data_IF_397544787504
#
_entry.id   IF_397544787504
#
_cell.length_a   1.000
_cell.length_b   1.000
_cell.length_c   1.000
_cell.angle_alpha   90.00
_cell.angle_beta   90.00
_cell.angle_gamma   90.00
#
_symmetry.space_group_name_H-M   'P 1'
#
loop_
_entity.id
_entity.type
_entity.pdbx_description
1 polymer ?
#
# COMPACT_ATOMS: atom_id res chain seq x y z
N UNK A 1 12.47 3.21 -7.48
CA UNK A 1 13.48 2.85 -6.83
C UNK A 1 13.21 1.10 -6.35
N UNK A 2 14.41 0.58 -5.90
CA UNK A 2 14.38 -0.20 -5.80
C UNK A 2 13.33 -0.86 -4.15
N UNK A 3 13.04 0.01 -3.44
CA UNK A 3 12.55 0.02 -2.53
C UNK A 3 11.26 -0.43 -2.93
N UNK A 4 10.88 -0.01 -3.67
CA UNK A 4 8.66 0.17 -4.42
C UNK A 4 8.85 -1.36 -4.88
N UNK A 5 7.45 -2.28 -3.99
CA UNK A 5 7.11 -3.26 -4.61
C UNK A 5 5.79 -3.29 -5.05
N UNK A 6 5.60 -3.56 -6.37
CA UNK A 6 4.13 -3.42 -7.17
C UNK A 6 3.67 -4.87 -7.15
N UNK A 7 2.23 -4.86 -7.08
CA UNK A 7 1.40 -6.02 -6.77
C UNK A 7 0.43 -5.76 -7.82
N UNK A 8 -0.36 -6.31 -8.11
CA UNK A 8 -2.11 -6.15 -8.83
C UNK A 8 -3.28 -6.80 -8.48
N UNK A 9 -3.59 -6.01 -8.53
CA UNK A 9 -5.55 -6.91 -7.70
C UNK A 9 -6.64 -6.25 -8.31
N UNK A 10 -7.39 -7.01 -9.30
CA UNK A 10 -8.49 -6.49 -9.87
C UNK A 10 -8.11 -5.34 -10.88
N UNK A 11 -7.40 -5.05 -11.83
CA UNK A 11 -6.78 -4.45 -12.89
C UNK A 11 -6.44 -3.26 -11.85
N UNK A 12 -6.27 -2.71 -10.82
CA UNK A 12 -5.57 -1.43 -9.95
C UNK A 12 -3.66 -2.14 -9.68
N UNK A 13 -3.17 -1.44 -9.81
CA UNK A 13 -1.92 -1.52 -9.71
C UNK A 13 -1.71 -0.96 -7.78
N UNK A 14 -1.11 -1.83 -7.28
CA UNK A 14 -0.44 -1.74 -5.69
C UNK A 14 0.86 -1.33 -5.48
N UNK A 15 1.42 -0.17 -5.15
CA UNK A 15 2.89 0.48 -5.08
C UNK A 15 2.91 0.28 -3.64
N UNK A 16 3.82 -0.14 -2.76
CA UNK A 16 4.11 -0.47 -1.61
C UNK A 16 5.79 -0.36 -1.18
N UNK A 17 5.71 0.53 0.06
CA UNK A 17 7.62 1.03 0.37
C UNK A 17 7.40 1.11 1.73
N UNK A 18 7.95 0.21 2.26
CA UNK A 18 8.49 -0.19 3.09
C UNK A 18 9.33 0.59 4.01
N UNK A 19 9.26 1.58 4.93
CA UNK A 19 9.94 2.69 5.56
C UNK A 19 10.60 2.18 7.29
N UNK A 20 11.99 1.88 7.12
CA UNK A 20 12.26 1.69 8.28
C UNK A 20 12.05 2.82 9.48
N UNK A 21 11.88 2.92 10.49
CA UNK A 21 11.77 3.36 11.71
C UNK A 21 12.07 3.60 12.76
N UNK A 22 13.25 4.33 13.29
CA UNK A 22 14.26 4.71 13.98
C UNK A 22 13.94 5.51 15.04
N UNK A 23 14.66 5.31 16.18
CA UNK A 23 14.77 6.14 17.29
C UNK A 23 15.91 7.01 17.42
N UNK A 24 15.50 8.38 17.54
CA UNK A 24 16.87 9.23 17.31
C UNK A 24 18.27 8.70 17.96
N UNK A 25 17.69 8.40 19.00
CA UNK A 25 18.81 8.20 20.52
C UNK A 25 19.52 6.41 20.05
N UNK A 26 19.01 5.57 19.10
CA UNK A 26 19.12 4.45 18.85
C UNK A 26 20.43 4.65 18.33
N UNK A 27 21.50 3.85 17.59
CA UNK A 27 22.01 3.26 17.19
C UNK A 27 21.28 3.36 15.59
N UNK A 28 22.25 3.29 14.44
CA UNK A 28 21.11 3.74 13.33
C UNK A 28 21.39 2.21 12.63
N UNK A 29 22.27 1.44 13.06
CA UNK A 29 22.34 0.36 12.31
C UNK A 29 20.70 -0.64 12.43
N UNK A 30 20.42 -0.53 13.08
CA UNK A 30 18.98 -1.35 12.93
C UNK A 30 17.76 -0.63 13.28
N UNK A 31 16.85 -1.17 12.53
CA UNK A 31 16.05 -0.10 12.94
C UNK A 31 15.02 -0.72 13.70
N UNK A 32 14.05 0.42 14.44
CA UNK A 32 13.39 0.01 15.65
C UNK A 32 12.11 -0.68 14.73
N UNK A 33 11.37 -0.61 13.74
CA UNK A 33 10.44 -1.37 13.04
C UNK A 33 10.10 -0.75 11.81
N UNK A 34 9.17 -1.19 11.09
CA UNK A 34 9.13 -1.03 9.42
C UNK A 34 7.80 -0.05 9.42
N UNK A 35 7.22 0.78 8.74
CA UNK A 35 5.93 0.94 8.47
C UNK A 35 5.92 0.99 7.10
N UNK A 36 4.41 1.04 6.51
CA UNK A 36 4.59 0.60 4.91
C UNK A 36 3.62 2.02 4.36
N UNK A 37 3.70 2.66 3.39
CA UNK A 37 3.05 3.75 2.69
C UNK A 37 2.75 2.61 1.31
N UNK A 38 1.83 3.18 0.89
CA UNK A 38 0.89 2.67 -0.21
C UNK A 38 0.72 3.62 -1.57
N UNK A 39 0.41 3.45 -2.51
CA UNK A 39 0.10 3.68 -3.60
C UNK A 39 -0.79 3.19 -4.40
N UNK A 40 -2.31 3.41 -4.93
CA UNK A 40 -2.97 2.44 -5.99
C UNK A 40 -3.17 3.57 -7.27
N UNK A 41 -2.94 2.52 -8.25
CA UNK A 41 -3.77 3.36 -9.36
C UNK A 41 -3.92 1.99 -10.65
N UNK A 42 -4.75 3.08 -11.32
CA UNK A 42 -5.39 2.22 -12.29
C UNK A 42 -5.50 2.90 -13.90
N UNK A 43 -4.99 2.08 -14.99
CA UNK A 43 -4.69 2.63 -16.29
C UNK A 43 -3.99 3.52 -16.04
N UNK A 44 -2.47 3.63 -15.35
CA UNK A 44 -1.80 5.25 -15.29
C UNK A 44 -2.22 6.16 -14.30
N UNK A 45 -3.43 6.15 -13.80
CA UNK A 45 -4.07 7.22 -12.86
C UNK A 45 -3.85 6.60 -11.89
N UNK A 46 -3.39 8.08 -10.75
CA UNK A 46 -3.39 7.34 -9.44
C UNK A 46 -4.63 7.57 -8.70
N UNK A 47 -5.12 6.78 -8.23
CA UNK A 47 -6.95 6.72 -7.59
C UNK A 47 -6.25 7.12 -5.94
N UNK A 48 -5.19 6.71 -5.42
CA UNK A 48 -4.83 7.01 -4.13
C UNK A 48 -3.73 7.40 -4.07
N UNK A 49 -2.89 8.29 -3.84
CA UNK A 49 -1.46 8.68 -3.68
C UNK A 49 -0.90 8.44 -2.48
N UNK A 50 0.09 8.05 -2.35
CA UNK A 50 1.37 7.56 -1.28
C UNK A 50 0.84 8.14 0.06
N UNK A 51 0.48 7.46 1.13
CA UNK A 51 -0.24 7.35 2.58
C UNK A 51 0.15 6.11 3.31
N UNK A 52 -0.85 6.19 4.49
CA UNK A 52 -0.04 5.10 5.26
C UNK A 52 -1.50 4.28 5.60
N UNK A 53 -1.55 3.55 5.89
CA UNK A 53 -2.92 3.05 5.89
C UNK A 53 -3.25 3.42 7.46
N UNK A 54 -4.28 3.33 7.91
CA UNK A 54 -5.68 3.35 8.21
C UNK A 54 -4.89 3.31 10.43
N UNK A 55 -3.93 2.16 9.76
CA UNK A 55 -3.62 1.91 11.45
C UNK A 55 -2.12 2.15 11.69
N UNK A 56 -1.58 2.33 10.63
CA UNK A 56 -0.05 2.75 10.75
C UNK A 56 0.83 2.21 11.46
N UNK A 57 0.16 0.84 11.87
CA UNK A 57 1.25 0.19 12.93
C UNK A 57 2.69 -0.13 12.89
N UNK A 58 3.71 -0.08 13.57
CA UNK A 58 5.04 -0.44 13.41
C UNK A 58 5.25 -1.73 13.42
N UNK A 59 5.83 -2.64 12.26
CA UNK A 59 5.97 -3.96 12.27
C UNK A 59 7.24 -4.09 12.55
N UNK A 60 7.48 -5.57 12.72
CA UNK A 60 9.16 -6.11 12.95
C UNK A 60 9.83 -6.00 11.55
N UNK A 61 9.45 -6.41 10.74
CA UNK A 61 10.09 -6.82 9.46
C UNK A 61 9.59 -5.70 8.25
N UNK A 62 10.41 -5.62 7.29
CA UNK A 62 9.71 -5.07 5.86
C UNK A 62 9.25 -5.72 5.38
N UNK A 63 9.31 -7.13 5.35
CA UNK A 63 8.12 -8.16 4.51
C UNK A 63 6.44 -8.28 5.85
N UNK A 64 6.55 -7.94 6.63
CA UNK A 64 5.65 -7.91 7.05
C UNK A 64 4.83 -6.60 6.94
N UNK A 65 5.55 -5.16 7.00
CA UNK A 65 5.16 -4.25 6.43
C UNK A 65 4.28 -4.04 5.09
N UNK A 66 4.80 -5.01 4.35
CA UNK A 66 4.63 -4.90 2.83
C UNK A 66 3.24 -5.89 3.17
N UNK A 67 3.36 -6.58 3.85
CA UNK A 67 2.21 -8.11 3.61
C UNK A 67 1.06 -7.13 4.50
N UNK A 68 1.21 -6.32 5.45
CA UNK A 68 -0.33 -5.77 5.60
C UNK A 68 -0.48 -4.16 4.68
N UNK A 69 0.31 -3.91 4.28
CA UNK A 69 -0.04 -2.75 3.54
C UNK A 69 -0.90 -3.30 2.10
N UNK A 70 -0.59 -4.47 1.38
CA UNK A 70 -1.49 -5.47 0.40
C UNK A 70 -2.35 -5.24 1.03
N UNK A 71 -2.67 -6.26 1.93
CA UNK A 71 -4.30 -6.55 2.74
C UNK A 71 -4.97 -5.27 2.57
N UNK A 72 -4.56 -4.37 2.95
CA UNK A 72 -4.87 -3.05 3.37
C UNK A 72 -5.41 -2.53 2.04
N UNK A 73 -4.68 -2.47 1.10
CA UNK A 73 -4.86 -2.28 -0.29
C UNK A 73 -6.12 -3.09 -0.84
N UNK A 74 -5.70 -4.67 -0.65
CA UNK A 74 -6.94 -5.38 -1.11
C UNK A 74 -7.91 -4.96 -0.56
N UNK A 75 -8.16 -4.63 0.81
CA UNK A 75 -9.81 -4.24 1.32
C UNK A 75 -10.56 -3.09 0.71
N UNK A 76 -9.66 -1.72 0.83
CA UNK A 76 -10.15 -0.64 -0.17
C UNK A 76 -10.81 -0.90 -1.28
N UNK A 77 -9.98 -1.98 -2.25
CA UNK A 77 -10.37 -1.78 -3.58
C UNK A 77 -11.46 -3.12 -3.36
N UNK A 78 -11.40 -3.90 -2.41
CA UNK A 78 -13.20 -4.82 -2.42
C UNK A 78 -13.99 -3.97 -1.84
N UNK A 79 -13.49 -3.08 -1.45
CA UNK A 79 -15.07 -2.62 -0.87
C UNK A 79 -15.69 -1.40 -1.98
N UNK A 80 -14.75 -1.24 -3.03
CA UNK A 80 -15.37 -0.58 -4.06
C UNK A 80 -14.79 1.13 -3.59
N UNK A 81 -13.93 1.65 -2.66
CA UNK A 81 -13.51 2.82 -2.35
C UNK A 81 -13.37 3.61 -3.43
N UNK A 82 -12.86 3.27 -4.35
CA UNK A 82 -12.85 3.26 -5.88
C UNK A 82 -13.48 3.25 -6.59
N UNK A 83 -14.65 2.78 -6.59
CA UNK A 83 -15.75 2.28 -8.04
C UNK A 83 -15.65 1.18 -8.39
N UNK A 84 -16.76 0.89 -9.24
CA UNK A 84 -16.71 -0.53 -9.36
C UNK A 84 -16.04 0.02 -10.89
N UNK A 85 -14.99 -1.04 -11.71
CA UNK A 85 -14.36 -0.49 -12.77
C UNK A 85 -15.40 -0.84 -13.99
N UNK A 86 -14.93 -0.59 -14.90
CA UNK A 86 -15.86 -1.20 -15.95
C UNK A 86 -17.15 -1.41 -15.70
N UNK A 87 -17.28 -2.90 -15.03
CA UNK A 87 -18.59 -3.68 -14.58
C UNK A 87 -19.19 -2.52 -14.87
N UNK A 88 -18.89 -1.71 -13.63
CA UNK A 88 -20.25 -0.63 -13.49
C UNK A 88 -20.82 -0.27 -14.77
N UNK A 89 -20.05 0.10 -15.21
CA UNK A 89 -20.68 0.78 -16.08
C UNK A 89 -20.92 -0.24 -16.87
N UNK A 90 -20.24 -0.69 -17.43
CA UNK A 90 -20.91 -1.46 -18.33
C UNK A 90 -22.00 -1.48 -18.48
N UNK A 91 -21.90 -2.37 -17.57
CA UNK A 91 -23.60 -2.69 -17.32
C UNK A 91 -24.54 -2.37 -17.46
N UNK A 92 -23.82 -1.54 -16.95
CA UNK A 92 -24.78 -0.03 -16.72
C UNK A 92 -25.66 -0.48 -17.80
N UNK A 93 -24.87 -0.40 -18.67
CA UNK A 93 -25.70 -0.36 -19.78
C UNK A 93 -26.84 -1.05 -20.20
#
# INVERSE_FOLDING_TARGET
>A
MKDVTQESWKGHQINIRAVPVRHIQTPASVPDGYLAIVQICMNGEVLADWHLPRYGERLRSRREAEREAMQYAVQLINRGVFGEPVQALGLAA
#
